data_IF_210040331897
#
_entry.id   IF_210040331897
#
_cell.length_a   1.000
_cell.length_b   1.000
_cell.length_c   1.000
_cell.angle_alpha   90.00
_cell.angle_beta   90.00
_cell.angle_gamma   90.00
#
_symmetry.space_group_name_H-M   'P 1'
#
loop_
_entity.id
_entity.type
_entity.pdbx_description
1 polymer ?
#
# COMPACT_ATOMS: atom_id res chain seq x y z
N UNK A 1 20.06 49.03 74.53
CA UNK A 1 18.65 47.74 74.88
C UNK A 1 17.33 48.56 74.10
N UNK A 2 17.46 47.02 73.31
CA UNK A 2 16.54 47.57 71.83
C UNK A 2 15.77 46.59 71.79
N UNK A 3 14.35 46.94 71.92
CA UNK A 3 12.81 46.48 71.82
C UNK A 3 12.83 45.82 70.59
N UNK A 4 13.02 45.01 70.22
CA UNK A 4 12.65 44.01 68.81
C UNK A 4 10.87 43.55 68.84
N UNK A 5 10.47 43.93 68.36
CA UNK A 5 8.77 43.81 68.33
C UNK A 5 8.63 42.44 67.52
N UNK A 6 7.53 41.90 68.56
CA UNK A 6 7.27 40.32 68.34
C UNK A 6 6.10 40.23 66.85
N UNK A 7 6.25 41.52 66.26
CA UNK A 7 4.92 41.71 65.09
C UNK A 7 5.61 41.21 63.72
N UNK A 8 6.66 41.35 63.71
CA UNK A 8 7.37 40.14 62.23
C UNK A 8 7.49 39.23 62.44
N UNK A 9 6.90 38.09 63.24
CA UNK A 9 6.78 36.94 63.24
C UNK A 9 5.89 36.34 63.07
N UNK A 10 4.42 37.24 63.29
CA UNK A 10 3.35 36.14 62.91
C UNK A 10 2.80 36.46 61.30
N UNK A 11 3.75 37.20 60.60
CA UNK A 11 3.98 37.18 59.02
C UNK A 11 4.41 35.78 58.50
N UNK A 12 5.17 35.48 59.14
CA UNK A 12 5.91 34.47 58.39
C UNK A 12 5.02 32.80 58.52
N UNK A 13 4.50 32.85 59.80
CA UNK A 13 3.38 31.61 59.83
C UNK A 13 2.11 31.87 59.21
N UNK A 14 1.68 32.77 58.88
CA UNK A 14 0.96 32.70 57.70
C UNK A 14 1.39 32.46 56.13
N UNK A 15 2.48 32.42 56.28
CA UNK A 15 3.04 32.36 54.55
C UNK A 15 2.97 30.99 54.75
N UNK A 16 3.26 30.03 55.87
CA UNK A 16 3.51 28.68 55.50
C UNK A 16 2.14 27.50 56.02
N UNK A 17 1.04 28.27 56.18
CA UNK A 17 -0.39 28.03 55.79
C UNK A 17 -0.80 27.93 54.47
N UNK A 18 -0.15 28.25 53.32
CA UNK A 18 -0.82 27.77 52.35
C UNK A 18 -0.45 26.39 51.67
N UNK A 19 -1.33 25.55 52.68
CA UNK A 19 -1.52 24.27 52.48
C UNK A 19 -1.58 24.39 50.65
N UNK A 20 -0.92 23.90 49.50
CA UNK A 20 -1.09 23.67 48.22
C UNK A 20 -2.18 22.49 48.62
N UNK A 21 -3.55 22.79 48.07
CA UNK A 21 -4.68 21.73 47.87
C UNK A 21 -3.98 21.11 46.95
N UNK A 22 -3.02 19.93 47.14
CA UNK A 22 -3.19 19.09 46.33
C UNK A 22 -4.72 18.26 45.50
N UNK A 23 -5.13 18.68 44.74
CA UNK A 23 -6.33 17.73 44.43
C UNK A 23 -5.71 16.03 44.36
N UNK A 24 -5.99 15.63 45.00
CA UNK A 24 -6.08 13.86 44.97
C UNK A 24 -7.77 13.10 44.41
N UNK A 25 -7.23 13.08 43.43
CA UNK A 25 -7.82 12.40 42.41
C UNK A 25 -8.12 11.31 43.33
N UNK A 26 -9.58 10.22 43.48
CA UNK A 26 -9.52 8.81 43.95
C UNK A 26 -8.96 8.24 42.93
N UNK A 27 -8.27 7.22 42.88
CA UNK A 27 -7.53 6.35 41.95
C UNK A 27 -8.57 5.68 41.43
N UNK A 28 -9.94 5.04 41.72
CA UNK A 28 -10.90 4.65 40.75
C UNK A 28 -11.35 6.01 39.69
N UNK A 29 -11.30 7.74 40.35
CA UNK A 29 -11.53 8.36 39.22
C UNK A 29 -10.84 8.46 38.19
N UNK A 30 -9.71 8.47 38.38
CA UNK A 30 -8.02 8.52 37.17
C UNK A 30 -8.09 6.73 36.43
N UNK A 31 -8.17 5.68 37.05
CA UNK A 31 -8.48 4.45 36.17
C UNK A 31 -9.96 4.22 35.34
N UNK A 32 -10.79 5.21 35.72
CA UNK A 32 -12.35 5.25 35.22
C UNK A 32 -12.09 6.50 33.82
N UNK A 33 -11.45 7.76 33.72
CA UNK A 33 -11.11 8.07 32.89
C UNK A 33 -9.90 7.74 32.12
N UNK A 34 -8.75 6.94 32.22
CA UNK A 34 -7.95 6.20 31.81
C UNK A 34 -8.59 5.05 30.90
N UNK A 35 -9.77 4.32 31.52
CA UNK A 35 -10.90 3.21 30.52
C UNK A 35 -11.88 3.93 29.43
N UNK A 36 -11.91 5.20 29.49
CA UNK A 36 -12.87 5.85 28.54
C UNK A 36 -11.90 6.22 28.00
N UNK A 37 -10.88 6.65 28.05
CA UNK A 37 -10.26 7.28 26.67
C UNK A 37 -9.41 6.40 26.12
N UNK A 38 -9.20 4.71 26.97
CA UNK A 38 -8.96 3.83 26.06
C UNK A 38 -10.52 3.33 25.11
N UNK A 39 -11.20 3.30 25.56
CA UNK A 39 -12.82 2.87 24.56
C UNK A 39 -12.83 3.83 23.89
N UNK A 40 -12.41 4.84 23.94
CA UNK A 40 -13.08 6.14 22.93
C UNK A 40 -11.63 6.38 21.72
N UNK A 41 -10.77 5.68 22.25
CA UNK A 41 -9.18 5.69 21.31
C UNK A 41 -9.59 4.53 20.18
N UNK A 42 -9.82 3.39 21.13
CA UNK A 42 -10.00 1.90 20.31
C UNK A 42 -11.22 2.26 19.33
N UNK A 43 -12.62 2.58 19.69
CA UNK A 43 -13.72 3.42 18.92
C UNK A 43 -13.33 3.99 17.73
N UNK A 44 -12.60 5.19 17.69
CA UNK A 44 -12.51 6.41 16.90
C UNK A 44 -11.42 5.11 15.87
N UNK A 45 -10.43 4.99 16.36
CA UNK A 45 -9.63 4.09 15.40
C UNK A 45 -9.92 3.58 14.70
N UNK A 46 -11.29 2.60 15.21
CA UNK A 46 -12.27 1.55 14.25
C UNK A 46 -13.00 2.27 13.64
N UNK A 47 -13.56 3.71 13.35
CA UNK A 47 -14.11 4.30 13.00
C UNK A 47 -13.36 4.77 11.84
N UNK A 48 -11.56 5.51 12.03
CA UNK A 48 -11.30 5.94 10.59
C UNK A 48 -10.43 4.72 9.86
N UNK A 49 -9.93 3.62 10.49
CA UNK A 49 -9.44 2.79 10.15
C UNK A 49 -9.86 1.39 9.79
N UNK A 50 -10.61 1.17 10.27
CA UNK A 50 -11.47 -0.42 10.42
C UNK A 50 -12.48 -0.50 9.71
N UNK A 51 -12.52 0.51 9.72
CA UNK A 51 -14.33 0.67 8.16
C UNK A 51 -13.35 0.26 6.51
N UNK A 52 -13.51 -1.26 6.47
CA UNK A 52 -13.58 -1.42 4.89
C UNK A 52 -14.33 -0.71 3.92
N UNK A 53 -13.57 -0.01 2.71
CA UNK A 53 -14.21 0.87 2.29
C UNK A 53 -15.71 0.00 1.62
N UNK A 54 -16.66 0.86 1.80
CA UNK A 54 -18.19 0.49 1.52
C UNK A 54 -17.95 0.79 -0.08
N UNK A 55 -17.71 -0.69 -0.85
CA UNK A 55 -18.26 -1.21 -2.45
C UNK A 55 -16.38 -1.44 -2.55
N UNK A 56 -15.71 -2.25 -1.92
CA UNK A 56 -14.58 -3.05 -2.66
C UNK A 56 -15.35 -4.03 -3.46
N UNK A 57 -14.89 -3.58 -4.93
CA UNK A 57 -14.52 -4.70 -6.01
C UNK A 57 -14.35 -5.79 -5.87
N UNK A 58 -14.64 -6.96 -5.98
CA UNK A 58 -14.54 -8.39 -5.35
C UNK A 58 -13.44 -8.39 -7.01
N UNK A 59 -12.43 -8.41 -6.49
CA UNK A 59 -11.05 -8.63 -7.32
C UNK A 59 -10.94 -10.06 -8.47
N UNK A 60 -11.50 -10.88 -7.48
CA UNK A 60 -11.83 -12.31 -8.58
C UNK A 60 -12.37 -12.87 -8.68
N UNK A 61 -13.53 -12.03 -9.34
CA UNK A 61 -14.76 -11.72 -9.67
C UNK A 61 -14.97 -11.00 -11.21
N UNK A 62 -13.53 -10.42 -11.18
CA UNK A 62 -13.44 -9.85 -12.65
C UNK A 62 -12.96 -10.71 -13.42
N UNK A 63 -13.64 -10.83 -14.53
CA UNK A 63 -13.33 -12.00 -15.93
C UNK A 63 -12.56 -10.70 -17.13
N UNK A 64 -11.15 -11.76 -17.35
CA UNK A 64 -10.72 -10.71 -17.96
C UNK A 64 -11.01 -10.83 -19.39
N UNK A 65 -11.20 -10.24 -20.19
CA UNK A 65 -11.80 -10.61 -21.73
C UNK A 65 -11.01 -11.07 -22.39
N UNK A 66 -11.62 -11.63 -23.45
CA UNK A 66 -10.28 -12.50 -24.76
C UNK A 66 -9.65 -12.48 -25.12
N UNK A 67 -9.17 -11.11 -25.02
CA UNK A 67 -8.02 -10.61 -25.88
C UNK A 67 -6.99 -10.55 -25.19
N UNK A 68 -7.11 -10.50 -23.45
CA UNK A 68 -6.01 -11.05 -22.42
C UNK A 68 -5.86 -12.51 -22.49
N UNK A 69 -4.33 -12.71 -22.92
CA UNK A 69 -3.68 -14.01 -22.47
C UNK A 69 -3.59 -14.16 -21.60
N UNK A 70 -4.01 -14.83 -20.39
CA UNK A 70 -3.56 -15.72 -19.09
C UNK A 70 -2.81 -16.57 -19.06
N UNK A 71 -0.94 -16.15 -18.57
CA UNK A 71 -0.90 -16.92 -18.69
C UNK A 71 0.71 -16.90 -16.95
N UNK A 72 -0.20 -17.44 -16.19
CA UNK A 72 0.23 -17.17 -14.56
C UNK A 72 1.69 -17.27 -14.62
N UNK A 73 2.23 -16.88 -13.74
CA UNK A 73 3.66 -17.21 -13.11
C UNK A 73 3.43 -18.30 -12.11
N UNK A 74 4.53 -19.35 -12.00
CA UNK A 74 4.80 -19.73 -10.85
C UNK A 74 4.92 -18.93 -9.69
N UNK A 75 4.22 -20.00 -8.82
CA UNK A 75 3.84 -19.21 -7.55
C UNK A 75 5.32 -19.26 -6.72
N UNK A 76 5.98 -17.90 -6.39
CA UNK A 76 7.57 -18.45 -5.87
C UNK A 76 7.99 -16.64 -4.71
N UNK A 77 8.66 -16.94 -4.38
CA UNK A 77 9.22 -15.44 -3.49
C UNK A 77 9.43 -14.43 -4.14
N UNK A 78 9.81 -14.12 -5.10
CA UNK A 78 10.85 -13.84 -6.15
C UNK A 78 9.99 -13.09 -7.04
N UNK A 79 8.97 -13.49 -7.57
CA UNK A 79 7.99 -13.08 -8.57
C UNK A 79 6.34 -12.98 -8.77
N UNK A 80 6.04 -13.80 -8.29
CA UNK A 80 4.82 -14.49 -7.68
C UNK A 80 4.73 -14.87 -6.30
N UNK A 81 4.56 -13.76 -5.08
CA UNK A 81 4.14 -14.39 -3.55
C UNK A 81 3.50 -14.64 -3.07
N UNK A 82 2.00 -15.22 -4.04
CA UNK A 82 0.73 -15.80 -3.68
C UNK A 82 0.10 -14.94 -2.38
N UNK A 83 0.27 -13.06 -2.12
CA UNK A 83 -0.10 -12.61 -1.45
C UNK A 83 -0.90 -11.88 -2.21
N UNK A 84 -2.61 -11.99 -1.69
CA UNK A 84 -3.90 -11.56 -1.92
C UNK A 84 -3.81 -10.08 -1.37
N UNK A 85 -4.24 -8.91 -2.17
CA UNK A 85 -4.84 -7.95 -1.96
C UNK A 85 -6.20 -7.19 -2.22
N UNK A 86 -6.91 -6.83 -1.18
CA UNK A 86 -8.02 -6.54 -1.25
C UNK A 86 -8.58 -4.94 -2.17
N UNK A 87 -7.68 -4.11 -2.43
CA UNK A 87 -8.38 -3.43 -3.39
C UNK A 87 -7.37 -2.99 -4.21
N UNK A 88 -7.28 -1.89 -5.50
CA UNK A 88 -6.67 -1.18 -6.52
C UNK A 88 -7.28 0.30 -6.08
N UNK A 89 -6.26 0.86 -6.27
CA UNK A 89 -6.36 1.98 -6.24
C UNK A 89 -5.79 2.79 -7.65
N UNK A 90 -4.51 2.55 -7.62
CA UNK A 90 -3.58 2.70 -9.00
C UNK A 90 -3.68 1.80 -9.79
N UNK A 91 -2.97 2.52 -11.41
CA UNK A 91 -1.97 1.73 -12.65
C UNK A 91 -1.01 2.56 -12.86
N UNK A 92 -0.10 1.59 -12.71
CA UNK A 92 1.27 2.30 -13.00
C UNK A 92 1.85 1.32 -14.43
N UNK A 93 2.06 2.35 -15.16
CA UNK A 93 2.82 2.06 -17.05
C UNK A 93 3.99 1.72 -16.76
N UNK A 94 5.12 0.84 -16.88
CA UNK A 94 6.43 0.98 -17.02
C UNK A 94 6.47 0.74 -18.70
N UNK A 95 8.05 0.82 -18.89
CA UNK A 95 8.14 0.64 -20.41
C UNK A 95 9.43 -0.94 -19.63
N UNK A 96 9.19 -1.71 -20.41
CA UNK A 96 10.41 -3.39 -20.33
C UNK A 96 12.13 -2.45 -20.46
N UNK A 97 12.76 -2.84 -19.45
CA UNK A 97 14.16 -2.31 -19.59
C UNK A 97 15.11 -3.00 -20.72
N UNK A 98 14.82 -3.69 -21.59
CA UNK A 98 15.29 -4.65 -22.45
C UNK A 98 14.49 -4.31 -23.48
N UNK A 99 15.04 -3.18 -24.74
CA UNK A 99 14.72 -3.00 -25.75
C UNK A 99 14.32 -4.51 -26.90
N UNK A 100 13.57 -4.05 -28.10
CA UNK A 100 13.25 -5.28 -28.63
C UNK A 100 13.05 -6.83 -27.85
N UNK A 101 12.82 -6.60 -26.35
CA UNK A 101 12.03 -7.91 -26.12
C UNK A 101 10.14 -8.40 -26.59
N UNK A 102 10.01 -9.38 -26.68
CA UNK A 102 8.28 -9.85 -26.48
C UNK A 102 7.92 -9.58 -25.27
N UNK A 103 6.43 -9.83 -25.23
CA UNK A 103 5.70 -10.10 -23.66
C UNK A 103 6.20 -11.33 -23.48
N UNK A 104 6.44 -12.42 -24.25
CA UNK A 104 6.53 -13.68 -23.89
C UNK A 104 8.29 -13.86 -23.19
N UNK A 105 8.91 -12.97 -24.10
CA UNK A 105 10.23 -13.31 -23.32
C UNK A 105 10.08 -12.87 -21.78
N UNK A 106 9.47 -11.59 -21.78
CA UNK A 106 9.65 -10.77 -20.10
C UNK A 106 8.87 -11.01 -20.03
N UNK A 107 7.12 -12.44 -20.28
CA UNK A 107 6.73 -12.83 -18.95
C UNK A 107 7.97 -14.42 -18.57
N UNK A 108 8.76 -14.78 -19.94
CA UNK A 108 9.54 -15.94 -19.22
C UNK A 108 10.23 -15.78 -18.58
N UNK A 109 10.97 -14.54 -18.53
CA UNK A 109 12.29 -14.06 -16.99
C UNK A 109 11.24 -13.52 -16.23
N UNK A 110 10.26 -13.45 -15.91
CA UNK A 110 9.58 -12.98 -14.27
C UNK A 110 9.13 -14.21 -13.91
N UNK A 111 8.83 -15.44 -14.78
CA UNK A 111 8.88 -16.86 -14.53
C UNK A 111 10.00 -17.53 -14.22
N UNK A 112 11.40 -17.50 -14.87
CA UNK A 112 12.31 -18.43 -14.18
C UNK A 112 13.33 -17.55 -13.06
N UNK A 113 12.69 -16.31 -12.69
CA UNK A 113 12.97 -15.95 -11.10
C UNK A 113 12.61 -16.76 -10.18
N UNK A 114 11.82 -17.66 -10.33
CA UNK A 114 11.31 -18.45 -9.31
C UNK A 114 12.20 -19.92 -9.39
N UNK A 115 13.25 -20.35 -10.29
CA UNK A 115 14.38 -21.27 -10.14
C UNK A 115 15.76 -20.57 -9.19
N UNK A 116 15.82 -19.15 -8.42
CA UNK A 116 16.66 -18.68 -7.78
C UNK A 116 16.72 -19.62 -6.24
N UNK A 117 18.08 -19.70 -6.48
CA UNK A 117 18.20 -20.15 -4.72
C UNK A 117 17.52 -18.98 -3.58
N UNK A 118 16.27 -19.56 -2.75
CA UNK A 118 15.60 -18.66 -1.55
C UNK A 118 16.36 -18.59 -0.56
N UNK A 119 17.53 -19.17 -0.22
CA UNK A 119 18.00 -18.67 1.18
C UNK A 119 19.41 -17.33 0.25
N UNK A 120 19.96 -17.59 -1.06
CA UNK A 120 20.72 -16.20 -1.14
C UNK A 120 19.96 -14.97 -1.79
N UNK A 121 20.53 -13.98 -1.51
CA UNK A 121 20.01 -12.73 -1.98
C UNK A 121 20.21 -12.87 -3.34
N UNK A 122 19.09 -12.41 -4.07
CA UNK A 122 18.15 -12.83 -5.66
C UNK A 122 16.76 -11.27 -5.75
N UNK A 123 16.56 -11.34 -6.90
CA UNK A 123 16.34 -10.41 -7.95
C UNK A 123 14.54 -10.60 -7.52
N UNK A 124 14.08 -9.73 -6.64
CA UNK A 124 12.54 -9.84 -6.87
C UNK A 124 11.91 -8.25 -8.04
N UNK A 125 11.11 -9.16 -8.88
CA UNK A 125 10.49 -8.75 -10.37
C UNK A 125 9.58 -9.21 -10.89
N UNK A 126 8.39 -8.53 -10.80
CA UNK A 126 7.43 -8.81 -12.19
C UNK A 126 6.08 -7.89 -12.10
N UNK A 127 5.35 -8.15 -13.48
CA UNK A 127 3.89 -7.29 -13.33
C UNK A 127 2.94 -8.50 -13.15
N UNK A 128 1.78 -7.21 -13.39
CA UNK A 128 0.42 -7.74 -13.37
C UNK A 128 0.11 -8.55 -15.18
N UNK A 129 0.54 -7.60 -15.88
CA UNK A 129 0.53 -7.27 -17.75
C UNK A 129 1.65 -7.14 -18.00
N UNK A 130 1.54 -7.90 -19.55
CA UNK A 130 2.94 -7.55 -19.91
C UNK A 130 2.18 -6.90 -21.75
N UNK A 131 2.79 -6.01 -22.08
CA UNK A 131 2.06 -5.55 -23.33
C UNK A 131 3.32 -5.72 -24.13
N UNK A 132 3.27 -6.47 -25.54
CA UNK A 132 4.28 -6.90 -26.48
C UNK A 132 4.00 -6.04 -27.35
N UNK A 133 5.04 -5.65 -28.40
CA UNK A 133 5.32 -5.35 -29.69
C UNK A 133 4.13 -5.29 -30.67
N UNK A 134 3.79 -6.66 -31.41
CA UNK A 134 2.69 -6.49 -31.62
C UNK A 134 1.00 -6.25 -31.50
N UNK A 135 1.06 -5.44 -29.84
CA UNK A 135 0.22 -5.36 -29.23
C UNK A 135 -0.74 -6.47 -28.14
N UNK A 136 0.09 -7.75 -28.44
CA UNK A 136 -0.75 -8.69 -27.57
C UNK A 136 -0.14 -8.22 -26.05
N UNK A 137 -1.65 -9.11 -25.24
CA UNK A 137 -1.31 -8.66 -24.12
C UNK A 137 -1.14 -9.98 -23.08
N UNK A 138 -0.46 -9.74 -21.95
CA UNK A 138 -0.25 -11.43 -21.21
C UNK A 138 -0.33 -10.57 -19.73
N UNK A 139 -1.22 -11.68 -19.30
CA UNK A 139 -1.37 -11.63 -17.34
C UNK A 139 -0.74 -12.78 -16.87
N UNK A 140 0.13 -11.51 -16.60
CA UNK A 140 1.48 -12.69 -15.72
C UNK A 140 1.02 -13.32 -13.85
N UNK A 141 0.15 -12.59 -13.72
CA UNK A 141 -0.34 -12.72 -12.34
C UNK A 141 -2.02 -12.20 -12.47
N UNK A 142 -2.90 -12.85 -11.60
CA UNK A 142 -4.20 -12.29 -11.06
C UNK A 142 -3.98 -11.20 -10.51
N UNK A 143 -5.21 -10.14 -10.69
CA UNK A 143 -5.27 -8.59 -10.12
C UNK A 143 -5.76 -8.83 -8.81
N UNK A 144 -6.31 -9.74 -8.65
CA UNK A 144 -6.20 -10.09 -6.65
C UNK A 144 -4.58 -10.38 -5.88
N UNK A 145 -4.07 -10.85 -6.73
CA UNK A 145 -2.41 -11.21 -6.07
C UNK A 145 -1.55 -9.81 -6.29
N UNK A 146 -0.29 -9.83 -5.75
CA UNK A 146 0.64 -8.56 -5.33
C UNK A 146 1.58 -9.27 -6.62
N UNK A 147 2.06 -8.00 -7.27
CA UNK A 147 2.89 -8.04 -8.27
C UNK A 147 4.27 -6.91 -7.57
N UNK A 148 5.19 -7.44 -8.01
CA UNK A 148 6.82 -6.66 -7.34
C UNK A 148 7.39 -5.64 -8.54
N UNK A 149 6.56 -5.14 -8.51
CA UNK A 149 7.13 -3.50 -9.28
C UNK A 149 6.95 -2.04 -9.28
N UNK A 150 6.50 -2.59 -8.23
CA UNK A 150 5.38 -0.65 -7.66
C UNK A 150 6.10 0.04 -6.03
N UNK A 151 7.18 -1.09 -5.72
CA UNK A 151 7.33 -0.52 -4.01
C UNK A 151 7.56 0.47 -3.85
N UNK A 152 7.06 1.18 -2.90
CA UNK A 152 6.71 0.68 -1.69
C UNK A 152 5.22 0.04 -1.89
N UNK A 153 4.29 0.60 -3.11
CA UNK A 153 3.30 -0.11 -3.23
C UNK A 153 2.73 -0.61 -3.96
N UNK A 154 2.98 -2.09 -3.69
CA UNK A 154 3.18 -3.48 -4.53
C UNK A 154 1.32 -3.39 -4.51
N UNK A 155 1.11 -3.13 -2.64
CA UNK A 155 -0.31 -3.45 -2.20
C UNK A 155 -1.55 -3.17 -2.82
N UNK A 156 -1.46 -2.13 -3.25
CA UNK A 156 -2.75 -0.94 -3.51
C UNK A 156 -2.59 -0.71 -5.08
N UNK A 157 -1.36 -2.01 -5.90
CA UNK A 157 -1.25 -0.72 -7.39
C UNK A 157 -1.58 -1.89 -8.53
N UNK A 158 -2.15 -2.08 -9.38
CA UNK A 158 -1.23 -2.60 -10.77
C UNK A 158 -0.66 -2.08 -11.51
N UNK A 159 0.51 -3.19 -12.08
CA UNK A 159 1.94 -2.57 -12.96
C UNK A 159 1.32 -3.54 -14.24
N UNK A 160 1.59 -2.52 -15.51
CA UNK A 160 1.63 -3.10 -16.67
C UNK A 160 2.71 -2.68 -17.55
N UNK A 161 3.75 -3.46 -17.81
CA UNK A 161 4.68 -3.17 -18.43
C UNK A 161 4.73 -3.54 -19.85
N UNK A 162 5.01 -2.49 -20.35
CA UNK A 162 5.10 -2.68 -21.92
C UNK A 162 6.57 -2.42 -22.93
N UNK A 163 6.70 -3.40 -23.81
CA UNK A 163 7.33 -3.66 -24.35
C UNK A 163 7.80 -2.48 -25.67
N UNK A 164 9.10 -1.96 -26.08
CA UNK A 164 9.65 -0.90 -27.27
C UNK A 164 10.68 -1.57 -27.85
N UNK A 165 10.38 -0.98 -28.85
CA UNK A 165 11.47 -1.76 -30.24
C UNK A 165 13.37 -1.41 -29.78
N UNK A 166 13.33 -0.20 -29.50
CA UNK A 166 15.16 0.53 -29.33
C UNK A 166 14.67 1.38 -27.68
N UNK A 167 15.99 2.00 -27.68
CA UNK A 167 16.69 2.17 -26.42
C UNK A 167 15.86 3.88 -26.35
N UNK A 168 15.00 4.68 -27.59
CA UNK A 168 14.11 5.49 -27.34
C UNK A 168 13.25 5.40 -26.27
N UNK A 169 12.75 4.21 -25.33
CA UNK A 169 11.58 3.65 -24.64
C UNK A 169 10.25 4.01 -25.56
N UNK A 170 10.23 4.50 -26.58
CA UNK A 170 8.93 4.83 -26.73
C UNK A 170 8.26 3.59 -27.63
N UNK A 171 6.98 3.49 -27.29
CA UNK A 171 5.70 2.69 -27.85
C UNK A 171 5.11 2.89 -29.08
N UNK A 172 5.54 1.81 -30.25
CA UNK A 172 4.73 1.72 -31.39
C UNK A 172 3.44 1.89 -31.50
N UNK A 173 2.35 2.20 -32.42
CA UNK A 173 1.09 2.12 -32.71
C UNK A 173 0.79 0.88 -31.66
N UNK A 174 0.66 -0.59 -32.22
CA UNK A 174 0.26 -1.51 -31.78
C UNK A 174 0.32 -1.63 -29.95
N UNK A 175 1.73 -1.32 -29.64
CA UNK A 175 1.53 -1.30 -27.80
C UNK A 175 1.07 -0.51 -27.05
N UNK A 176 0.96 0.73 -28.22
CA UNK A 176 0.39 2.24 -27.33
C UNK A 176 -1.22 1.90 -27.51
N UNK A 177 -1.80 1.58 -28.49
CA UNK A 177 -3.30 0.85 -28.60
C UNK A 177 -3.50 -0.23 -27.50
N UNK A 178 -3.07 -1.01 -27.31
CA UNK A 178 -3.16 -2.19 -26.40
C UNK A 178 -2.91 -1.27 -24.99
N UNK A 179 -2.16 -0.45 -24.59
CA UNK A 179 -2.02 -0.29 -23.31
C UNK A 179 -3.21 0.52 -22.94
N UNK A 180 -3.31 1.18 -24.23
CA UNK A 180 -4.68 2.81 -23.72
C UNK A 180 -6.00 1.89 -23.44
N UNK A 181 -6.11 0.52 -23.96
CA UNK A 181 -7.09 -0.09 -24.41
C UNK A 181 -7.32 -1.16 -23.08
N UNK A 182 -6.13 -1.45 -22.51
CA UNK A 182 -6.01 -2.66 -21.62
C UNK A 182 -6.26 -1.49 -20.08
N UNK A 183 -5.54 -0.30 -20.21
CA UNK A 183 -6.02 0.74 -18.43
C UNK A 183 -7.22 0.99 -18.58
N UNK A 184 -8.19 1.74 -20.06
CA UNK A 184 -9.24 1.98 -19.94
C UNK A 184 -10.21 1.07 -19.34
N UNK A 185 -10.11 -0.81 -20.01
CA UNK A 185 -10.32 -1.38 -19.63
C UNK A 185 -10.65 -1.76 -18.19
N UNK A 186 -9.52 -1.88 -17.42
CA UNK A 186 -9.17 -1.97 -16.01
C UNK A 186 -9.54 -1.13 -15.32
N UNK A 187 -9.57 0.88 -15.66
CA UNK A 187 -10.69 1.86 -14.95
C UNK A 187 -12.06 1.37 -14.63
N UNK A 188 -12.23 1.11 -16.12
CA UNK A 188 -13.66 0.96 -15.56
C UNK A 188 -14.52 -0.39 -14.91
N UNK A 189 -13.68 -1.56 -14.90
CA UNK A 189 -13.80 -2.67 -14.41
C UNK A 189 -13.31 -2.13 -12.66
N UNK A 190 -12.39 -1.67 -12.40
CA UNK A 190 -12.13 -1.27 -11.25
C UNK A 190 -12.75 0.04 -10.33
N UNK A 191 -13.71 0.54 -11.18
CA UNK A 191 -14.16 2.07 -11.26
C UNK A 191 -13.45 3.11 -10.57
N UNK A 192 -11.81 2.93 -11.08
CA UNK A 192 -10.85 4.16 -10.82
C UNK A 192 -11.24 5.07 -11.62
N UNK A 193 -11.12 6.54 -11.06
CA UNK A 193 -11.21 7.80 -11.08
C UNK A 193 -9.99 8.29 -11.61
N UNK A 194 -10.06 8.97 -13.17
CA UNK A 194 -8.71 9.83 -13.50
C UNK A 194 -8.74 11.13 -12.29
N UNK A 195 -7.27 10.59 -11.53
CA UNK A 195 -6.63 12.00 -11.09
C UNK A 195 -6.60 13.42 -11.79
#
# INVERSE_FOLDING_TARGET
>A
MLYWKKDKIQGIDNLEKRERKVITFPMAAVFMAMMIGILTGLGSGYCIWGREPENTIDLKAVEMPDWVQQDFLRKNIFSRPDVTRRQVKNIVIHYVGNPGTSAKATRNYFDGLADQDAQKEGVSSSSHFVVGLDGEVIQCIPIDEVAYANAPRNDDTLSIEVCHADDTGKFNDASYESVVKLTAWLCKQLKLKSS
#
